data_IF_066892496988
#
_entry.id   IF_066892496988
#
_cell.length_a   1.000
_cell.length_b   1.000
_cell.length_c   1.000
_cell.angle_alpha   90.00
_cell.angle_beta   90.00
_cell.angle_gamma   90.00
#
_symmetry.space_group_name_H-M   'P 1'
#
loop_
_entity.id
_entity.type
_entity.pdbx_description
1 polymer ?
#
# COMPACT_ATOMS: atom_id res chain seq x y z
N UNK A 1 -5.38 10.04 1.40
CA UNK A 1 -6.90 9.54 1.56
C UNK A 1 -7.49 10.03 0.03
N UNK A 2 -7.69 10.99 0.30
CA UNK A 2 -8.50 11.43 -1.09
C UNK A 2 -8.12 10.90 -2.28
N UNK A 3 -6.47 11.00 -2.58
CA UNK A 3 -5.88 10.54 -3.88
C UNK A 3 -6.79 9.00 -3.83
N UNK A 4 -6.57 8.34 -3.03
CA UNK A 4 -6.84 6.79 -3.06
C UNK A 4 -8.38 6.79 -3.63
N UNK A 5 -8.98 7.69 -3.10
CA UNK A 5 -10.44 7.53 -2.85
C UNK A 5 -10.76 7.81 -4.58
N UNK A 6 -9.73 8.79 -4.72
CA UNK A 6 -10.07 9.40 -6.04
C UNK A 6 -9.84 8.09 -7.42
N UNK A 7 -8.78 7.52 -7.08
CA UNK A 7 -8.45 6.25 -7.92
C UNK A 7 -7.17 5.49 -7.23
N UNK A 8 -7.47 4.31 -6.99
CA UNK A 8 -6.44 3.25 -6.94
C UNK A 8 -6.59 1.76 -7.11
N UNK A 9 -5.38 0.91 -7.10
CA UNK A 9 -4.84 0.04 -8.21
C UNK A 9 -6.06 -1.09 -7.21
N UNK A 10 -7.18 -1.50 -8.00
CA UNK A 10 -8.22 -2.58 -7.54
C UNK A 10 -7.82 -4.01 -6.45
N UNK A 11 -8.54 -3.65 -5.47
CA UNK A 11 -8.68 -4.59 -4.46
C UNK A 11 -7.28 -4.13 -2.62
N UNK A 12 -6.29 -2.56 -3.31
CA UNK A 12 -5.74 -2.08 -2.59
C UNK A 12 -6.35 -1.73 -1.27
N UNK A 13 -5.35 -1.40 -0.42
CA UNK A 13 -5.64 -1.15 0.98
C UNK A 13 -5.65 -0.06 1.44
N UNK A 14 -5.79 0.87 1.88
CA UNK A 14 -5.50 2.09 2.35
C UNK A 14 -5.02 2.12 3.42
N UNK A 15 -3.44 2.44 3.50
CA UNK A 15 -2.64 2.72 4.76
C UNK A 15 -1.56 3.63 4.72
N UNK A 16 -2.23 5.25 5.82
CA UNK A 16 -1.31 6.09 5.78
C UNK A 16 -0.04 5.94 6.45
N UNK A 17 1.14 6.03 5.75
CA UNK A 17 2.58 6.14 6.40
C UNK A 17 2.45 6.91 7.64
N UNK A 18 1.61 7.63 7.39
CA UNK A 18 2.16 9.02 8.69
C UNK A 18 0.90 8.37 9.87
N UNK A 19 -0.16 8.08 9.69
CA UNK A 19 -1.37 7.52 10.31
C UNK A 19 -1.40 5.96 10.26
N UNK A 20 -0.27 5.11 10.17
CA UNK A 20 -0.55 3.96 10.44
C UNK A 20 -1.11 3.15 11.66
N UNK A 21 -1.30 3.47 12.86
CA UNK A 21 -2.15 3.18 13.98
C UNK A 21 -3.28 3.20 13.70
N UNK A 22 -3.83 4.27 13.10
CA UNK A 22 -5.60 3.68 12.54
C UNK A 22 -6.12 2.87 11.01
N UNK A 23 -5.05 2.16 10.79
CA UNK A 23 -4.95 1.59 9.54
C UNK A 23 -4.75 -0.29 10.03
N UNK A 24 -3.73 -0.07 10.36
CA UNK A 24 -2.97 -1.35 11.06
C UNK A 24 -3.80 -2.34 11.38
N UNK A 25 -4.83 -1.99 12.65
CA UNK A 25 -5.64 -3.02 13.12
C UNK A 25 -6.37 -3.60 12.39
N UNK A 26 -6.73 -2.88 11.62
CA UNK A 26 -7.86 -3.54 10.11
C UNK A 26 -7.06 -4.50 9.08
N UNK A 27 -5.99 -4.17 8.92
CA UNK A 27 -4.53 -4.61 7.89
C UNK A 27 -4.15 -6.04 9.23
N UNK A 28 -4.01 -6.29 9.64
CA UNK A 28 -3.06 -7.32 10.57
C UNK A 28 -3.52 -8.48 10.23
N UNK A 29 -4.69 -8.90 10.48
CA UNK A 29 -5.23 -10.16 10.26
C UNK A 29 -4.99 -10.52 8.37
N UNK A 30 -5.03 -9.96 7.51
CA UNK A 30 -4.88 -9.80 6.05
C UNK A 30 -3.03 -10.26 6.08
N UNK A 31 -2.59 -9.31 6.82
CA UNK A 31 -1.13 -9.50 6.79
C UNK A 31 -0.46 -10.55 6.97
N UNK A 32 -0.94 -11.17 8.32
CA UNK A 32 -0.61 -12.34 8.85
C UNK A 32 -1.18 -13.68 7.82
N UNK A 33 -1.53 -13.93 7.22
CA UNK A 33 -2.01 -14.90 6.03
C UNK A 33 -1.68 -14.01 5.21
N UNK A 34 -0.62 -13.14 4.42
CA UNK A 34 -0.40 -12.61 3.35
C UNK A 34 0.82 -13.61 2.49
N UNK A 35 0.80 -14.06 1.78
CA UNK A 35 1.82 -14.60 0.83
C UNK A 35 3.02 -13.98 0.25
N UNK A 36 2.32 -12.49 -0.38
CA UNK A 36 2.63 -11.13 -0.89
C UNK A 36 1.93 -10.41 -0.35
N UNK A 37 2.88 -9.01 -0.05
CA UNK A 37 2.39 -7.71 0.66
C UNK A 37 3.27 -6.74 -0.62
N UNK A 38 2.38 -6.21 -1.25
CA UNK A 38 2.96 -4.76 -2.38
C UNK A 38 2.32 -3.51 -1.40
N UNK A 39 3.52 -3.17 -1.59
CA UNK A 39 3.44 -1.29 -0.83
C UNK A 39 3.65 -0.70 -2.07
N UNK A 40 2.63 0.46 -2.45
CA UNK A 40 3.53 1.83 -3.38
C UNK A 40 2.22 2.77 -2.84
N UNK A 41 3.23 4.09 -3.57
CA UNK A 41 2.13 4.88 -3.57
C UNK A 41 2.28 5.87 -4.88
N UNK A 42 1.86 6.94 -4.92
CA UNK A 42 1.71 7.77 -6.14
C UNK A 42 2.90 6.91 -7.09
N UNK A 43 4.25 7.45 -7.17
CA UNK A 43 4.84 6.91 -7.94
C UNK A 43 6.35 8.36 -7.96
N UNK A 44 6.67 7.92 -9.03
CA UNK A 44 8.33 9.09 -9.06
C UNK A 44 9.13 8.56 -7.60
N UNK A 45 9.53 10.17 -7.46
CA UNK A 45 10.17 10.59 -5.97
C UNK A 45 9.64 10.23 -4.72
N UNK A 46 8.39 9.74 -4.86
CA UNK A 46 7.60 9.38 -3.26
C UNK A 46 8.08 7.81 -2.52
N UNK A 47 8.53 8.07 -1.44
CA UNK A 47 9.30 7.48 -0.51
C UNK A 47 8.21 6.86 0.47
N UNK A 48 6.93 7.42 0.53
CA UNK A 48 6.00 6.97 1.47
C UNK A 48 5.79 5.18 1.59
N UNK A 49 6.09 4.18 -0.04
CA UNK A 49 5.96 3.45 -0.06
C UNK A 49 7.41 2.64 1.07
N UNK A 50 8.29 2.87 0.81
CA UNK A 50 9.62 2.56 1.44
C UNK A 50 9.25 2.35 3.01
N UNK A 51 8.44 3.76 3.74
CA UNK A 51 8.66 3.63 5.31
C UNK A 51 7.51 2.90 5.82
N UNK A 52 6.06 2.54 4.79
CA UNK A 52 5.59 2.03 5.32
C UNK A 52 6.07 0.47 5.01
N UNK A 53 6.67 -0.08 4.03
CA UNK A 53 7.13 -1.20 4.31
C UNK A 53 7.93 -1.21 5.00
N UNK A 54 9.31 -0.82 5.53
CA UNK A 54 9.88 -0.31 6.75
C UNK A 54 8.91 -0.71 8.34
N UNK A 55 7.88 0.20 8.19
CA UNK A 55 7.27 -0.06 9.22
C UNK A 55 6.37 -1.58 9.41
N UNK A 56 6.09 -2.19 8.48
CA UNK A 56 5.51 -3.55 8.03
C UNK A 56 6.42 -4.63 8.83
N UNK A 57 8.11 -4.58 8.22
CA UNK A 57 8.95 -5.50 8.86
C UNK A 57 9.25 -5.29 10.32
N UNK A 58 9.40 -4.14 10.72
CA UNK A 58 10.25 -3.83 11.84
C UNK A 58 8.83 -3.69 13.11
N UNK A 59 7.69 -2.89 12.41
CA UNK A 59 6.86 -2.84 13.87
C UNK A 59 5.75 -4.13 13.88
N UNK A 60 5.67 -4.65 12.69
CA UNK A 60 4.25 -5.62 12.50
C UNK A 60 4.73 -6.95 12.43
N UNK A 61 6.42 -7.24 11.76
CA UNK A 61 6.59 -8.50 12.38
C UNK A 61 6.21 -9.19 10.96
N UNK A 62 5.78 -8.36 9.72
CA UNK A 62 5.55 -8.76 8.37
C UNK A 62 6.97 -9.49 8.16
N UNK A 63 7.05 -10.63 7.04
CA UNK A 63 8.23 -11.18 6.61
C UNK A 63 8.96 -10.52 5.48
N UNK A 64 10.21 -9.91 5.36
CA UNK A 64 10.94 -9.16 4.38
C UNK A 64 11.20 -9.84 3.01
N UNK A 65 10.71 -11.44 2.93
CA UNK A 65 10.76 -11.79 1.71
C UNK A 65 9.44 -12.13 1.10
N UNK A 66 8.51 -11.73 2.14
CA UNK A 66 6.94 -11.23 1.30
C UNK A 66 6.65 -9.53 1.15
N UNK A 67 7.38 -9.09 1.31
CA UNK A 67 7.55 -7.82 0.85
C UNK A 67 8.02 -7.31 -0.33
N UNK A 68 7.08 -6.74 -1.15
CA UNK A 68 7.60 -6.04 -2.30
C UNK A 68 7.06 -4.34 -2.64
N UNK A 69 8.02 -3.83 -3.17
CA UNK A 69 7.74 -2.48 -3.41
C UNK A 69 7.24 -1.89 -5.17
N UNK A 70 5.72 -1.38 -5.20
CA UNK A 70 5.60 -1.16 -7.06
C UNK A 70 6.57 0.58 -7.00
N UNK A 71 7.52 0.51 -7.44
CA UNK A 71 7.96 1.86 -7.21
C UNK A 71 7.48 2.89 -8.06
N UNK A 72 7.18 2.23 -9.29
CA UNK A 72 6.05 3.19 -10.13
C UNK A 72 4.72 3.60 -9.66
N UNK A 73 4.54 3.05 -8.81
CA UNK A 73 3.14 3.70 -8.06
C UNK A 73 1.94 3.63 -9.23
N UNK A 74 1.11 4.84 -8.37
CA UNK A 74 0.11 4.32 -9.46
C UNK A 74 0.16 5.47 -10.62
N UNK A 75 1.10 5.99 -10.58
CA UNK A 75 1.71 6.67 -11.87
C UNK A 75 2.00 6.08 -13.36
N UNK A 76 2.66 5.01 -13.23
CA UNK A 76 2.59 3.65 -13.53
C UNK A 76 1.87 3.42 -13.82
N UNK A 77 0.85 2.80 -13.16
CA UNK A 77 -0.23 2.04 -13.24
C UNK A 77 -1.31 2.70 -13.87
N UNK A 78 -1.38 3.79 -14.23
CA UNK A 78 -2.78 4.85 -15.20
C UNK A 78 -1.88 5.24 -16.56
N UNK A 79 -0.16 4.69 -16.54
CA UNK A 79 0.05 5.08 -17.67
C UNK A 79 0.56 3.74 -18.68
N UNK A 80 -0.04 2.45 -18.14
CA UNK A 80 0.29 0.94 -18.50
C UNK A 80 -2.20 0.75 -18.79
N UNK A 81 -2.36 2.05 -18.69
CA UNK A 81 -3.77 2.25 -19.64
C UNK A 81 -4.91 0.87 -18.14
N UNK A 82 -4.42 0.55 -17.20
CA UNK A 82 -4.87 -0.88 -16.11
C UNK A 82 -6.10 0.44 -15.47
N UNK A 83 -7.17 -1.12 -15.11
CA UNK A 83 -8.49 -0.83 -14.13
C UNK A 83 -8.17 0.01 -13.03
N UNK A 84 -8.87 1.01 -12.38
CA UNK A 84 -8.43 1.71 -11.18
C UNK A 84 -10.03 1.43 -10.03
N UNK A 85 -10.06 1.31 -8.88
CA UNK A 85 -11.10 1.46 -8.07
C UNK A 85 -11.41 2.88 -7.63
N UNK A 86 -12.43 3.63 -6.81
CA UNK A 86 -12.68 4.30 -6.61
C UNK A 86 -13.23 4.41 -5.06
N UNK A 87 -13.48 5.05 -4.40
CA UNK A 87 -13.55 5.11 -3.36
C UNK A 87 -12.32 4.08 -2.25
N UNK A 88 -13.37 3.51 -1.06
CA UNK A 88 -12.14 2.78 -0.58
C UNK A 88 -12.88 2.22 0.28
N UNK A 89 -12.26 0.76 1.34
CA UNK A 89 -12.34 0.43 2.50
C UNK A 89 -11.10 0.33 3.06
N UNK A 90 -11.19 1.03 4.45
CA UNK A 90 -10.01 0.77 5.78
C UNK A 90 -9.59 -0.86 6.28
#
# INVERSE_FOLDING_TARGET
>A
QAEFEAGHIPGARLCDSHRQESYLPSLRPLLKNAFEIIVYCAGGECEDSIFLATDLVYREGADPDAIRIFEGGMEAWRNANLPIEQGGKQ
#
